data_IF_089665988319
#
_entry.id   IF_089665988319
#
_cell.length_a   1.000
_cell.length_b   1.000
_cell.length_c   1.000
_cell.angle_alpha   90.00
_cell.angle_beta   90.00
_cell.angle_gamma   90.00
#
_symmetry.space_group_name_H-M   'P 1'
#
loop_
_entity.id
_entity.type
_entity.pdbx_description
1 polymer ?
#
# COMPACT_ATOMS: atom_id res chain seq x y z
N UNK A 1 0.37 -9.29 18.98
CA UNK A 1 -0.27 -8.15 18.03
C UNK A 1 -2.15 -8.58 18.31
N UNK A 2 -2.64 -7.49 19.05
CA UNK A 2 -3.72 -7.33 18.98
C UNK A 2 -4.89 -8.07 18.27
N UNK A 3 -5.86 -8.16 18.53
CA UNK A 3 -6.72 -8.41 16.74
C UNK A 3 -7.61 -7.02 16.57
N UNK A 4 -7.73 -5.90 17.00
CA UNK A 4 -7.74 -4.63 16.70
C UNK A 4 -7.16 -4.06 15.71
N UNK A 5 -5.78 -4.27 16.30
CA UNK A 5 -4.32 -3.81 15.42
C UNK A 5 -5.03 -4.50 14.03
N UNK A 6 -5.00 -5.88 14.04
CA UNK A 6 -4.54 -6.50 12.78
C UNK A 6 -5.41 -6.16 11.80
N UNK A 7 -7.02 -6.03 12.70
CA UNK A 7 -8.18 -5.42 11.81
C UNK A 7 -7.96 -4.57 10.98
N UNK A 8 -7.11 -3.21 11.84
CA UNK A 8 -7.51 -2.42 11.15
C UNK A 8 -6.08 -2.17 10.49
N UNK A 9 -5.05 -2.73 9.96
CA UNK A 9 -3.97 -3.18 9.25
C UNK A 9 -5.09 -3.45 8.13
N UNK A 10 -5.73 -4.95 8.20
CA UNK A 10 -6.28 -5.54 6.98
C UNK A 10 -7.34 -4.44 6.24
N UNK A 11 -7.84 -3.56 7.37
CA UNK A 11 -8.95 -2.78 6.34
C UNK A 11 -8.48 -1.84 5.27
N UNK A 12 -7.06 -1.31 6.10
CA UNK A 12 -5.97 -0.11 5.58
C UNK A 12 -5.26 -0.98 4.28
N UNK A 13 -5.03 -2.16 4.21
CA UNK A 13 -4.70 -2.76 2.98
C UNK A 13 -5.61 -2.65 2.11
N UNK A 14 -6.83 -3.48 2.56
CA UNK A 14 -7.45 -3.75 1.11
C UNK A 14 -8.40 -2.21 0.66
N UNK A 15 -8.35 -1.24 1.70
CA UNK A 15 -8.63 0.15 1.14
C UNK A 15 -8.11 0.35 0.38
N UNK A 16 -6.84 0.24 0.27
CA UNK A 16 -5.35 1.23 -0.31
C UNK A 16 -5.37 0.12 -1.42
N UNK A 17 -5.14 -1.27 -1.43
CA UNK A 17 -5.79 -2.34 -2.63
C UNK A 17 -6.45 -1.90 -3.42
N UNK A 18 -7.61 -1.70 -3.15
CA UNK A 18 -8.90 -1.42 -4.07
C UNK A 18 -8.92 0.12 -4.75
N UNK A 19 -8.30 1.10 -3.91
CA UNK A 19 -8.18 2.30 -4.21
C UNK A 19 -7.08 2.76 -5.40
N UNK A 20 -6.02 2.07 -5.46
CA UNK A 20 -4.98 1.72 -6.24
C UNK A 20 -5.50 0.71 -7.36
N UNK A 21 -5.85 -0.52 -7.29
CA UNK A 21 -6.32 -0.90 -7.99
C UNK A 21 -7.12 -1.15 -8.85
N UNK A 22 -8.72 -0.33 -8.36
CA UNK A 22 -9.84 -0.18 -9.41
C UNK A 22 -9.26 0.60 -10.74
N UNK A 23 -9.15 2.16 -10.49
CA UNK A 23 -8.60 2.81 -11.41
C UNK A 23 -7.60 2.27 -12.06
N UNK A 24 -6.32 1.62 -11.59
CA UNK A 24 -5.71 0.31 -12.50
C UNK A 24 -5.94 -0.67 -13.65
N UNK A 25 -7.02 -1.40 -12.32
CA UNK A 25 -7.52 -2.49 -13.52
C UNK A 25 -8.04 -1.79 -14.70
N UNK A 26 -8.64 -0.47 -14.98
CA UNK A 26 -9.58 0.11 -15.92
C UNK A 26 -8.94 0.13 -16.73
N UNK A 27 -7.67 0.65 -16.93
CA UNK A 27 -6.44 0.97 -17.97
C UNK A 27 -6.58 0.07 -18.90
N UNK A 28 -6.32 0.24 -20.20
CA UNK A 28 -6.45 -0.73 -21.61
C UNK A 28 -4.69 -1.17 -21.06
N UNK A 29 -4.62 -2.50 -21.55
CA UNK A 29 -3.70 -3.26 -21.20
C UNK A 29 -2.53 -2.67 -22.23
N UNK A 30 -2.44 -2.41 -23.38
CA UNK A 30 -1.83 -1.87 -24.64
C UNK A 30 -1.71 -0.66 -24.05
N UNK A 31 -1.83 0.43 -23.28
CA UNK A 31 -1.87 1.42 -22.84
C UNK A 31 -1.13 2.03 -21.59
N UNK A 32 -0.81 0.87 -20.77
CA UNK A 32 -0.56 0.51 -19.68
C UNK A 32 1.35 0.55 -19.23
N UNK A 33 0.95 1.66 -18.86
CA UNK A 33 2.52 2.59 -18.86
C UNK A 33 3.04 2.27 -17.29
N UNK A 34 3.88 1.90 -16.33
CA UNK A 34 4.13 2.15 -15.01
C UNK A 34 5.59 2.70 -14.77
N UNK A 35 5.69 3.25 -14.04
CA UNK A 35 4.53 3.32 -12.48
C UNK A 35 3.37 4.51 -13.06
N UNK A 36 3.82 5.34 -14.34
CA UNK A 36 2.57 6.00 -14.56
C UNK A 36 1.23 6.07 -14.22
N UNK A 37 1.19 5.04 -14.10
CA UNK A 37 -0.39 4.18 -14.99
C UNK A 37 -1.13 4.09 -13.57
N UNK A 38 -0.24 4.49 -11.98
CA UNK A 38 -0.96 4.10 -10.96
C UNK A 38 -1.63 5.56 -10.41
N UNK A 39 -2.63 4.95 -9.99
CA UNK A 39 -3.55 6.25 -9.50
C UNK A 39 -2.70 6.92 -8.26
N UNK A 40 -2.80 8.52 -8.17
CA UNK A 40 -2.35 9.37 -7.37
C UNK A 40 -3.14 9.13 -6.45
N UNK A 41 -4.43 9.23 -6.37
CA UNK A 41 -5.26 9.10 -5.19
C UNK A 41 -5.35 7.64 -4.35
N UNK A 42 -4.74 6.73 -5.46
CA UNK A 42 -4.72 5.60 -4.45
C UNK A 42 -3.27 5.59 -3.84
N UNK A 43 -2.52 6.36 -4.12
CA UNK A 43 -1.12 6.21 -3.41
C UNK A 43 -1.02 7.12 -2.45
N UNK A 44 -2.13 8.52 -2.53
CA UNK A 44 -2.48 9.12 -1.03
C UNK A 44 -3.11 8.27 -0.23
N UNK A 45 -4.27 7.57 -0.48
CA UNK A 45 -4.90 6.59 0.73
C UNK A 45 -3.56 6.00 0.83
N UNK A 46 -2.85 5.11 0.35
CA UNK A 46 -1.68 4.29 1.08
C UNK A 46 -1.26 5.16 2.06
N UNK A 47 -0.61 6.20 1.58
CA UNK A 47 0.08 7.16 2.59
C UNK A 47 -0.87 7.60 4.00
N UNK A 48 -1.79 7.91 3.74
CA UNK A 48 -2.85 8.52 4.51
C UNK A 48 -3.35 7.60 5.72
N UNK A 49 -3.23 6.11 4.96
CA UNK A 49 -3.82 5.15 5.82
C UNK A 49 -2.62 4.69 6.63
N UNK A 50 -1.63 4.63 6.22
CA UNK A 50 0.26 4.43 6.81
C UNK A 50 -0.17 5.79 8.02
N UNK A 51 -0.25 6.61 7.92
CA UNK A 51 -0.50 7.80 8.90
C UNK A 51 -1.36 7.13 9.92
N UNK A 52 -2.17 6.90 9.43
CA UNK A 52 -3.57 6.85 10.35
C UNK A 52 -3.16 5.62 11.38
N UNK A 53 -2.97 4.36 10.72
CA UNK A 53 -2.53 3.63 11.30
C UNK A 53 -1.01 3.82 12.43
N UNK A 54 -0.18 4.47 12.31
CA UNK A 54 0.93 5.19 13.21
C UNK A 54 0.16 5.51 14.24
N UNK A 55 -1.01 6.80 13.85
CA UNK A 55 -1.39 7.29 15.34
C UNK A 55 -2.21 6.38 15.85
N UNK A 56 -3.30 5.73 15.33
CA UNK A 56 -4.28 5.14 16.28
C UNK A 56 -4.07 3.71 16.28
N UNK A 57 -2.87 2.60 16.00
CA UNK A 57 -2.50 1.27 16.49
C UNK A 57 -1.29 1.08 17.34
N UNK A 58 -1.37 0.01 17.12
CA UNK A 58 -0.03 -0.39 18.69
C UNK A 58 0.74 -0.90 17.85
N UNK A 59 0.69 -1.56 15.88
CA UNK A 59 1.79 -1.70 14.90
C UNK A 59 3.01 -0.76 15.09
N UNK A 60 4.08 -1.85 15.44
CA UNK A 60 5.28 -1.30 15.03
C UNK A 60 5.21 -0.36 13.58
N UNK A 61 6.22 0.19 13.56
CA UNK A 61 7.21 1.01 12.34
C UNK A 61 6.81 0.34 11.08
N UNK A 62 7.74 -0.88 11.34
CA UNK A 62 8.09 -1.96 10.34
C UNK A 62 6.82 -2.48 9.83
N UNK A 63 6.15 -3.15 10.78
CA UNK A 63 4.94 -3.86 10.37
C UNK A 63 3.84 -2.56 9.75
N UNK A 64 3.38 -1.87 9.60
CA UNK A 64 2.71 -0.71 9.08
C UNK A 64 3.66 -0.74 7.71
N UNK A 65 4.68 -0.34 7.61
CA UNK A 65 5.61 -0.60 6.02
C UNK A 65 5.34 -1.99 5.61
N UNK A 66 5.86 -3.16 5.89
CA UNK A 66 5.21 -3.90 5.30
C UNK A 66 3.96 -4.36 4.48
N UNK A 67 2.95 -3.80 5.75
CA UNK A 67 1.89 -4.19 4.81
C UNK A 67 1.02 -2.96 4.18
N UNK A 68 1.45 -1.60 4.02
CA UNK A 68 1.26 -1.16 3.14
C UNK A 68 1.89 -0.19 2.04
N UNK A 69 3.15 -1.12 1.75
CA UNK A 69 4.09 -1.29 1.11
C UNK A 69 3.17 -2.46 0.09
N UNK A 70 2.94 -3.62 0.42
CA UNK A 70 2.34 -4.33 -0.27
C UNK A 70 0.95 -4.57 -0.97
N UNK A 71 0.39 -3.43 -0.46
CA UNK A 71 -0.72 -2.88 -0.91
C UNK A 71 -1.03 -2.70 -2.54
N UNK A 72 0.30 -2.25 -2.86
CA UNK A 72 0.62 -1.37 -4.17
C UNK A 72 1.28 -2.56 -4.90
N UNK A 73 2.21 -3.51 -5.03
CA UNK A 73 2.22 -4.85 -5.78
C UNK A 73 1.68 -5.70 -6.06
N UNK A 74 0.50 -5.85 -4.59
CA UNK A 74 -0.69 -6.38 -4.55
C UNK A 74 -2.11 -6.55 -6.08
N UNK A 75 -2.34 -5.65 -5.60
CA UNK A 75 -2.97 -4.91 -7.12
C UNK A 75 -2.64 -4.89 -8.57
N UNK A 76 -1.21 -4.20 -8.81
CA UNK A 76 -0.65 -4.85 -9.73
C UNK A 76 -0.71 -6.15 -10.20
N UNK A 77 -0.12 -7.07 -9.09
CA UNK A 77 0.14 -8.43 -8.95
C UNK A 77 -1.71 -9.11 -9.61
N UNK A 78 -2.67 -8.76 -8.82
CA UNK A 78 -4.21 -8.96 -9.07
C UNK A 78 -4.26 -8.92 -10.78
N UNK A 79 -3.90 -7.98 -11.50
CA UNK A 79 -3.86 -7.84 -12.56
C UNK A 79 -3.20 -8.46 -13.55
N UNK A 80 -1.96 -8.80 -12.86
CA UNK A 80 -0.95 -9.90 -13.84
C UNK A 80 -1.98 -11.49 -13.71
N UNK A 81 -2.22 -12.06 -12.89
CA UNK A 81 -3.35 -13.13 -12.84
C UNK A 81 -4.41 -13.15 -13.61
N UNK A 82 -5.60 -11.93 -13.39
CA UNK A 82 -6.35 -11.45 -13.96
C UNK A 82 -6.66 -11.85 -15.69
N UNK A 83 -5.52 -10.89 -16.12
CA UNK A 83 -4.86 -11.06 -17.65
C UNK A 83 -4.08 -12.13 -18.40
N UNK A 84 -3.62 -13.10 -17.37
CA UNK A 84 -3.01 -14.11 -17.83
C UNK A 84 -3.92 -15.29 -17.32
N UNK A 85 -5.10 -15.03 -16.86
CA UNK A 85 -6.25 -15.95 -17.39
C UNK A 85 -6.93 -15.78 -18.90
N UNK A 86 -6.88 -14.41 -19.25
CA UNK A 86 -7.37 -14.19 -20.61
C UNK A 86 -6.24 -14.36 -22.15
N UNK A 87 -4.92 -14.19 -21.54
CA UNK A 87 -4.07 -14.32 -22.38
C UNK A 87 -3.03 -14.70 -21.35
N UNK A 88 -2.39 -15.76 -21.62
CA UNK A 88 -1.18 -16.43 -21.29
C UNK A 88 0.28 -15.82 -21.32
N UNK A 89 0.46 -15.42 -22.79
CA UNK A 89 1.59 -14.11 -23.15
C UNK A 89 1.68 -13.05 -22.56
N UNK A 90 0.22 -12.43 -21.96
CA UNK A 90 0.17 -10.72 -21.08
C UNK A 90 0.88 -10.95 -20.27
N UNK A 91 1.62 -10.07 -19.95
CA UNK A 91 2.82 -9.47 -18.65
C UNK A 91 3.98 -10.70 -18.47
N UNK A 92 4.60 -10.66 -19.84
CA UNK A 92 5.67 -11.53 -19.69
C UNK A 92 6.91 -10.88 -18.58
N UNK A 93 7.10 -9.85 -18.59
CA UNK A 93 7.63 -8.75 -17.86
C UNK A 93 7.51 -8.42 -16.14
N UNK A 94 6.39 -9.26 -15.69
CA UNK A 94 5.68 -9.09 -14.76
C UNK A 94 6.60 -8.84 -13.13
N UNK A 95 7.88 -9.63 -13.36
CA UNK A 95 8.61 -9.65 -12.00
C UNK A 95 8.87 -8.00 -12.08
N UNK A 96 9.40 -7.51 -13.64
CA UNK A 96 10.04 -6.33 -13.58
C UNK A 96 8.60 -4.96 -13.43
N UNK A 97 7.31 -4.95 -13.55
CA UNK A 97 6.20 -4.78 -13.37
C UNK A 97 6.52 -4.62 -11.67
N UNK A 98 6.06 -5.64 -10.77
CA UNK A 98 6.36 -5.73 -9.53
C UNK A 98 7.52 -4.92 -8.79
N UNK A 99 8.58 -5.17 -9.18
CA UNK A 99 9.98 -4.24 -8.95
C UNK A 99 9.72 -2.94 -9.07
N UNK A 100 9.29 -2.51 -10.38
CA UNK A 100 8.66 -1.26 -10.19
C UNK A 100 7.97 -0.26 -8.83
N UNK A 101 6.98 -1.25 -9.40
CA UNK A 101 5.74 -0.64 -8.14
C UNK A 101 6.47 -0.63 -6.80
N UNK A 102 6.88 -1.80 -6.26
CA UNK A 102 7.29 -1.72 -5.07
C UNK A 102 7.60 -0.52 -4.21
N UNK A 103 9.07 0.50 -5.13
CA UNK A 103 9.66 0.86 -4.54
C UNK A 103 8.62 2.66 -3.97
N UNK A 104 7.35 2.12 -4.57
CA UNK A 104 5.71 3.53 -4.79
C UNK A 104 5.69 3.40 -3.88
N UNK A 105 5.27 2.21 -3.48
CA UNK A 105 4.41 1.64 -2.54
C UNK A 105 5.33 2.08 -0.93
N UNK A 106 6.95 1.88 -1.21
CA UNK A 106 7.34 1.69 -0.18
C UNK A 106 7.69 3.51 0.16
N UNK A 107 8.12 4.02 -0.56
CA UNK A 107 7.81 5.56 -0.36
C UNK A 107 6.58 6.34 -0.10
N UNK A 108 5.64 5.54 -0.13
CA UNK A 108 4.07 6.01 0.35
C UNK A 108 3.83 6.07 1.71
N UNK A 109 4.38 4.37 2.03
CA UNK A 109 4.07 4.04 3.38
C UNK A 109 4.51 4.43 4.40
N UNK A 110 6.42 4.87 4.18
CA UNK A 110 7.09 5.05 5.14
C UNK A 110 7.40 7.11 4.81
N UNK A 111 6.85 7.39 4.00
CA UNK A 111 5.88 8.93 4.08
C UNK A 111 5.25 9.17 5.30
N UNK A 112 3.88 7.96 4.82
CA UNK A 112 2.52 8.19 5.57
C UNK A 112 3.25 7.91 6.99
N UNK A 113 3.94 6.82 7.66
CA UNK A 113 4.30 6.49 9.07
C UNK A 113 5.46 7.67 9.58
N UNK A 114 6.31 8.43 9.15
CA UNK A 114 7.10 9.22 9.41
C UNK A 114 6.20 10.76 9.71
N UNK A 115 5.18 11.12 8.90
CA UNK A 115 4.32 11.71 9.30
C UNK A 115 3.15 11.71 9.89
N UNK A 116 3.31 10.52 10.30
CA UNK A 116 2.20 10.14 11.58
C UNK A 116 3.12 10.00 12.96
N UNK A 117 4.53 9.70 12.58
CA UNK A 117 5.41 9.63 13.98
C UNK A 117 5.60 11.41 14.38
N UNK A 118 5.93 12.22 13.16
CA UNK A 118 5.96 14.22 13.84
C UNK A 118 4.86 14.35 14.21
N UNK A 119 3.58 14.06 13.81
CA UNK A 119 2.37 14.28 14.40
C UNK A 119 1.90 13.85 15.83
N UNK A 120 2.29 12.94 15.87
CA UNK A 120 2.40 12.16 17.47
C UNK A 120 3.74 12.85 18.12
N UNK A 121 4.70 13.38 17.51
CA UNK A 121 5.57 13.90 18.31
C UNK A 121 5.05 15.50 18.98
N UNK A 122 4.72 16.09 17.53
CA UNK A 122 4.23 17.26 18.20
C UNK A 122 2.87 17.73 18.84
N UNK A 123 1.72 17.23 18.93
CA UNK A 123 0.73 16.60 19.73
C UNK A 123 0.76 16.04 20.54
N UNK A 124 2.51 15.65 21.59
CA UNK A 124 2.33 15.09 22.76
C UNK A 124 1.71 13.98 22.91
N UNK A 125 1.23 13.28 22.13
CA UNK A 125 0.83 11.69 22.20
C UNK A 125 1.38 10.40 22.20
N UNK A 126 1.22 9.95 23.65
CA UNK A 126 2.48 9.14 23.69
C UNK A 126 2.34 7.71 22.83
N UNK A 127 3.66 7.58 21.85
CA UNK A 127 2.88 6.45 20.86
C UNK A 127 3.18 4.92 21.83
N UNK A 128 1.88 4.51 21.62
CA UNK A 128 1.25 3.46 22.45
C UNK A 128 2.47 1.98 22.02
N UNK A 129 3.60 1.88 22.75
CA UNK A 129 4.31 1.34 22.97
C UNK A 129 3.88 -0.41 23.25
N UNK A 130 3.58 -1.54 22.84
CA UNK A 130 3.45 -2.75 23.30
C UNK A 130 4.40 -3.08 24.11
N UNK A 131 4.02 -3.14 25.63
CA UNK A 131 4.76 -3.22 26.91
C UNK A 131 5.33 -5.05 26.23
N UNK A 132 6.49 -5.33 26.33
CA UNK A 132 7.01 -6.90 26.27
C UNK A 132 7.07 -7.77 26.98
#
# INVERSE_FOLDING_TARGET
>A
MDSATRQHLMIAFFLSFFTVGIPYWRIPYNTVNLPEALPVFGLIVVGGAAMMLRLQTTATFWQIIKVMTASVPAAVFARVVWDGFKDPSSHNLWPFEIAVVLPVGFACAVTGVLAGSLIAAMTGKPQRRKKR
#
